data_IF_763369844779
#
_entry.id   IF_763369844779
#
_cell.length_a   1.000
_cell.length_b   1.000
_cell.length_c   1.000
_cell.angle_alpha   90.00
_cell.angle_beta   90.00
_cell.angle_gamma   90.00
#
_symmetry.space_group_name_H-M   'P 1'
#
loop_
_entity.id
_entity.type
_entity.pdbx_description
1 polymer ?
#
# COMPACT_ATOMS: atom_id res chain seq x y z
N UNK A 1 -8.15 17.25 -6.65
CA UNK A 1 -6.65 17.52 -5.96
C UNK A 1 -6.25 18.75 -6.81
N UNK A 2 -5.31 19.83 -5.89
CA UNK A 2 -4.35 20.27 -6.86
C UNK A 2 -3.10 19.06 -7.43
N UNK A 3 -2.18 19.82 -8.62
CA UNK A 3 -1.28 19.38 -9.23
C UNK A 3 0.08 19.34 -8.42
N UNK A 4 0.00 20.81 -7.73
CA UNK A 4 1.23 21.27 -7.06
C UNK A 4 1.29 20.32 -5.67
N UNK A 5 0.38 20.23 -4.97
CA UNK A 5 0.18 18.53 -3.51
C UNK A 5 0.78 17.64 -4.17
N UNK A 6 0.06 16.84 -5.49
CA UNK A 6 0.76 15.72 -6.39
C UNK A 6 2.20 15.70 -6.06
N UNK A 7 2.53 16.61 -6.54
CA UNK A 7 4.19 16.95 -7.00
C UNK A 7 4.82 16.76 -5.99
N UNK A 8 4.29 17.08 -4.72
CA UNK A 8 4.98 17.20 -3.51
C UNK A 8 5.12 16.02 -3.10
N UNK A 9 3.67 15.62 -2.90
CA UNK A 9 3.76 13.85 -2.41
C UNK A 9 4.51 13.03 -3.10
N UNK A 10 4.70 13.07 -4.45
CA UNK A 10 5.45 12.17 -5.92
C UNK A 10 7.03 11.96 -4.73
N UNK A 11 7.66 12.79 -4.30
CA UNK A 11 8.98 12.78 -3.67
C UNK A 11 8.95 12.09 -2.09
N UNK A 12 7.83 12.17 -1.48
CA UNK A 12 7.66 11.41 -0.37
C UNK A 12 6.74 10.12 -0.21
N UNK A 13 6.00 10.01 -1.58
CA UNK A 13 5.08 8.53 -1.59
C UNK A 13 6.21 7.73 -2.02
N UNK A 14 5.62 6.54 -1.59
CA UNK A 14 6.24 5.74 -2.21
C UNK A 14 5.98 5.11 -3.30
N UNK A 15 6.86 4.58 -4.53
CA UNK A 15 6.28 4.56 -5.48
C UNK A 15 5.44 3.90 -6.32
N UNK A 16 5.06 2.46 -5.39
CA UNK A 16 3.86 1.84 -5.58
C UNK A 16 2.78 2.24 -5.29
N UNK A 17 2.38 3.08 -4.37
CA UNK A 17 1.88 3.81 -3.25
C UNK A 17 1.19 4.41 -4.00
N UNK A 18 1.94 5.66 -5.11
CA UNK A 18 1.77 6.86 -5.97
C UNK A 18 0.86 6.17 -7.24
N UNK A 19 1.76 5.30 -7.92
CA UNK A 19 1.36 4.79 -8.71
C UNK A 19 0.38 3.67 -8.90
N UNK A 20 -0.28 3.54 -7.88
CA UNK A 20 -1.47 2.98 -7.63
C UNK A 20 -3.15 3.42 -8.32
N UNK A 21 -3.63 2.55 -8.40
CA UNK A 21 -4.81 3.17 -9.19
C UNK A 21 -6.26 3.14 -8.06
N UNK A 22 -5.38 3.49 -6.83
CA UNK A 22 -6.74 3.80 -5.89
C UNK A 22 -6.53 5.35 -5.61
N UNK A 23 -7.64 5.61 -4.47
CA UNK A 23 -8.61 7.30 -4.49
C UNK A 23 -7.16 7.91 -3.95
N UNK A 24 -6.80 9.20 -4.35
CA UNK A 24 -5.82 10.18 -3.31
C UNK A 24 -5.79 9.81 -2.10
N UNK A 25 -7.12 9.88 -1.22
CA UNK A 25 -7.40 9.74 -0.15
C UNK A 25 -6.37 8.71 0.81
N UNK A 26 -6.98 7.28 -0.31
CA UNK A 26 -6.30 6.36 0.50
C UNK A 26 -4.59 6.19 0.22
N UNK A 27 -4.11 6.85 -0.63
CA UNK A 27 -2.86 7.06 -0.76
C UNK A 27 -2.20 7.45 -0.12
N UNK A 28 -2.90 8.43 0.84
CA UNK A 28 -2.12 9.19 1.81
C UNK A 28 -2.04 8.78 2.80
N UNK A 29 -3.13 7.77 3.20
CA UNK A 29 -3.36 6.79 4.42
C UNK A 29 -2.32 5.94 4.11
N UNK A 30 -2.39 5.08 3.32
CA UNK A 30 -1.05 3.80 3.33
C UNK A 30 0.11 4.86 3.41
N UNK A 31 0.37 5.97 2.87
CA UNK A 31 1.97 6.60 2.71
C UNK A 31 2.47 6.53 4.55
N UNK A 32 0.72 7.32 5.06
CA UNK A 32 1.03 7.44 6.65
C UNK A 32 1.43 6.55 7.76
N UNK A 33 0.74 5.22 7.47
CA UNK A 33 0.69 4.04 7.74
C UNK A 33 2.21 3.23 7.33
N UNK A 34 2.56 3.60 6.73
CA UNK A 34 3.64 2.89 5.87
C UNK A 34 5.10 4.03 7.33
N UNK A 35 4.81 4.88 7.15
CA UNK A 35 6.08 5.90 8.21
C UNK A 35 5.56 5.57 9.29
N UNK A 36 4.51 5.89 9.87
CA UNK A 36 4.52 5.65 11.34
C UNK A 36 4.22 4.41 12.08
N UNK A 37 3.49 3.68 11.30
CA UNK A 37 3.27 2.50 11.50
C UNK A 37 4.65 1.19 11.33
N UNK A 38 5.30 1.26 10.24
CA UNK A 38 5.86 -0.07 9.80
C UNK A 38 7.31 0.44 9.02
N UNK A 39 7.38 2.30 9.76
CA UNK A 39 8.87 2.63 9.50
C UNK A 39 9.26 2.30 8.58
N UNK A 40 8.60 2.79 7.41
CA UNK A 40 9.15 2.61 5.88
C UNK A 40 9.21 0.88 5.02
N UNK A 41 9.00 0.34 5.92
CA UNK A 41 9.17 -0.97 5.76
C UNK A 41 7.79 -1.61 4.54
N UNK A 42 7.85 -1.27 3.42
CA UNK A 42 6.93 -1.63 2.58
C UNK A 42 6.34 -2.67 2.75
N UNK A 43 7.03 -4.14 2.87
CA UNK A 43 6.51 -5.28 2.76
C UNK A 43 5.33 -5.62 4.15
N UNK A 44 6.18 -4.83 5.23
CA UNK A 44 4.85 -5.28 6.59
C UNK A 44 3.84 -4.14 6.37
N UNK A 45 3.97 -3.39 5.54
CA UNK A 45 2.61 -2.73 5.18
C UNK A 45 1.56 -3.55 4.63
N UNK A 46 2.25 -3.95 3.49
CA UNK A 46 1.60 -5.26 2.41
C UNK A 46 0.63 -6.35 2.92
N UNK A 47 1.69 -6.99 3.89
CA UNK A 47 1.40 -8.06 5.03
C UNK A 47 -0.05 -7.53 6.18
N UNK A 48 0.25 -6.44 6.79
CA UNK A 48 -0.81 -5.61 7.41
C UNK A 48 -2.27 -5.91 6.41
N UNK A 49 -2.15 -5.31 5.54
CA UNK A 49 -3.21 -5.21 4.53
C UNK A 49 -3.77 -6.46 3.85
N UNK A 50 -2.70 -7.49 3.93
CA UNK A 50 -3.05 -8.91 3.88
C UNK A 50 -4.26 -9.67 4.94
N UNK A 51 -3.86 -9.67 5.94
CA UNK A 51 -4.12 -9.80 7.25
C UNK A 51 -5.68 -9.43 7.19
N UNK A 52 -6.06 -7.95 6.94
CA UNK A 52 -7.14 -7.25 7.13
C UNK A 52 -7.69 -8.15 6.24
N UNK A 53 -7.47 -7.92 4.82
CA UNK A 53 -8.61 -8.89 4.21
C UNK A 53 -8.82 -10.11 4.28
N UNK A 54 -7.68 -10.85 5.14
CA UNK A 54 -8.50 -12.00 5.33
C UNK A 54 -9.59 -12.41 6.87
N UNK A 55 -9.52 -11.12 7.67
CA UNK A 55 -10.65 -11.20 8.96
C UNK A 55 -11.97 -11.48 8.32
N UNK A 56 -12.69 -12.68 9.23
CA UNK A 56 -13.94 -12.58 8.78
C UNK A 56 -15.01 -11.71 8.28
N UNK A 57 -14.96 -10.31 9.09
CA UNK A 57 -15.63 -9.48 9.12
C UNK A 57 -15.52 -9.34 7.18
N UNK A 58 -14.42 -8.95 6.88
CA UNK A 58 -14.03 -8.65 5.87
C UNK A 58 -14.15 -9.16 4.50
N UNK A 59 -13.89 -10.23 4.42
CA UNK A 59 -13.39 -11.41 3.45
C UNK A 59 -13.32 -10.96 2.47
N UNK A 60 -12.28 -10.28 1.93
CA UNK A 60 -12.26 -9.39 0.70
C UNK A 60 -10.94 -10.33 -0.02
N UNK A 61 -11.41 -11.32 -0.42
CA UNK A 61 -10.38 -12.56 -1.28
C UNK A 61 -9.33 -12.23 -2.24
N UNK A 62 -10.24 -11.41 -3.22
CA UNK A 62 -9.35 -10.75 -4.59
C UNK A 62 -8.05 -10.35 -3.65
N UNK A 63 -8.52 -9.20 -2.90
CA UNK A 63 -7.41 -8.23 -2.70
C UNK A 63 -6.30 -8.76 -1.90
N UNK A 64 -6.58 -10.14 -0.85
CA UNK A 64 -5.86 -10.70 -0.45
C UNK A 64 -4.82 -11.55 -1.67
N UNK A 65 -5.44 -11.88 -2.51
CA UNK A 65 -4.39 -12.90 -3.50
C UNK A 65 -3.65 -12.11 -4.23
N UNK A 66 -4.35 -10.61 -4.43
CA UNK A 66 -3.71 -9.87 -5.10
C UNK A 66 -2.65 -8.89 -4.63
N UNK A 67 -2.70 -9.12 -3.05
CA UNK A 67 -1.63 -8.49 -2.07
C UNK A 67 -0.50 -10.06 -1.90
N UNK A 68 -0.68 -10.73 -2.16
CA UNK A 68 0.01 -11.96 -2.17
C UNK A 68 0.83 -12.03 -2.94
N UNK A 69 0.36 -12.14 -3.97
CA UNK A 69 0.97 -12.29 -5.47
C UNK A 69 2.16 -11.08 -5.88
N UNK A 70 1.56 -9.71 -5.23
CA UNK A 70 2.85 -8.58 -5.35
C UNK A 70 3.89 -8.87 -4.35
N UNK A 71 3.17 -9.44 -3.00
CA UNK A 71 4.25 -9.73 -2.07
C UNK A 71 5.72 -10.76 -2.59
N UNK A 72 4.92 -12.27 -3.01
CA UNK A 72 5.48 -13.01 -4.28
C UNK A 72 6.65 -12.44 -4.69
N UNK A 73 6.38 -11.57 -6.06
CA UNK A 73 7.01 -10.72 -6.65
C UNK A 73 7.96 -9.92 -6.01
N UNK A 74 8.01 -9.41 -5.14
CA UNK A 74 8.96 -8.23 -4.07
C UNK A 74 9.74 -9.32 -3.75
N UNK A 75 9.30 -10.12 -3.24
CA UNK A 75 10.52 -11.60 -2.96
C UNK A 75 11.38 -11.74 -3.66
N UNK A 76 10.98 -12.10 -4.66
CA UNK A 76 11.59 -12.95 -5.95
C UNK A 76 12.42 -12.19 -6.86
N UNK A 77 12.04 -10.74 -6.17
CA UNK A 77 13.24 -9.61 -6.79
C UNK A 77 14.48 -9.40 -5.85
N UNK A 78 14.02 -9.87 -4.65
CA UNK A 78 15.14 -9.54 -3.89
C UNK A 78 16.42 -10.73 -4.03
#
# INVERSE_FOLDING_TARGET
MDEAVKLLWKGKMHPEIYNSNIPWEQKQFLQNQLEYKHNGDFVALLNDMLEYSLLPDVEDYENAVEIRDYLKEIKEEL
#
